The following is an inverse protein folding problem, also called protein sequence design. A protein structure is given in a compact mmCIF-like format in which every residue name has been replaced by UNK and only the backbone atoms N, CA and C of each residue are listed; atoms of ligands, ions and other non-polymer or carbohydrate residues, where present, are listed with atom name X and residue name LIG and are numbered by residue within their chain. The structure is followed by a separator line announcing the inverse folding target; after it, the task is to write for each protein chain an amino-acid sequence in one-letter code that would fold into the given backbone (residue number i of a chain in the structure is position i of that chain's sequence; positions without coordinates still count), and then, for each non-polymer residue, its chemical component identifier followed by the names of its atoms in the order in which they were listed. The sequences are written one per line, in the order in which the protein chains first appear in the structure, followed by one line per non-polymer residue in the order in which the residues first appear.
data_IF_962054330947
#
_entry.id   IF_962054330947
#
_cell.length_a   1.000
_cell.length_b   1.000
_cell.length_c   1.000
_cell.angle_alpha   90.00
_cell.angle_beta   90.00
_cell.angle_gamma   90.00
#
_symmetry.space_group_name_H-M   'P 1'
#
loop_
_entity.id
_entity.type
_entity.pdbx_description
1 polymer ?
#
# COMPACT_ATOMS: atom_id res chain seq x y z
N UNK A 1 -19.71 16.37 -15.37
CA UNK A 1 -19.73 16.15 -17.13
C UNK A 1 -18.56 16.63 -17.54
N UNK A 2 -18.31 18.38 -17.77
CA UNK A 2 -16.93 18.40 -18.47
C UNK A 2 -15.44 17.82 -17.99
N UNK A 3 -15.09 17.58 -16.71
CA UNK A 3 -14.25 16.96 -16.45
C UNK A 3 -13.67 15.23 -17.03
N UNK A 4 -15.14 14.58 -17.00
CA UNK A 4 -15.05 13.41 -17.39
C UNK A 4 -14.57 12.78 -18.98
N UNK A 5 -15.33 14.02 -19.51
CA UNK A 5 -15.11 13.99 -21.34
C UNK A 5 -13.33 14.28 -21.50
N UNK A 6 -12.95 15.56 -20.50
CA UNK A 6 -11.51 15.61 -20.60
C UNK A 6 -10.22 15.05 -20.67
N UNK A 7 -10.76 13.92 -19.58
CA UNK A 7 -9.99 12.56 -18.70
C UNK A 7 -10.31 11.40 -20.02
N UNK A 8 -11.11 11.72 -20.67
CA UNK A 8 -11.09 10.68 -22.01
C UNK A 8 -10.35 10.72 -22.74
N UNK A 9 -10.51 12.46 -23.54
CA UNK A 9 -9.70 12.78 -24.25
C UNK A 9 -8.42 13.25 -24.13
N UNK A 10 -8.19 13.10 -23.34
CA UNK A 10 -6.32 12.80 -22.51
C UNK A 10 -5.79 11.30 -22.27
N UNK A 11 -6.47 11.13 -21.39
CA UNK A 11 -5.75 9.66 -21.20
C UNK A 11 -5.66 9.17 -21.63
N UNK A 12 -7.01 8.56 -23.20
CA UNK A 12 -7.04 6.96 -23.68
C UNK A 12 -5.92 7.38 -24.49
N UNK A 13 -5.87 8.74 -25.57
CA UNK A 13 -4.58 8.95 -26.34
C UNK A 13 -3.22 8.57 -25.64
N UNK A 14 -3.12 9.40 -24.99
CA UNK A 14 -1.76 8.64 -23.50
C UNK A 14 -1.86 7.17 -23.46
N UNK A 15 -2.61 6.86 -22.55
CA UNK A 15 -2.62 4.83 -22.84
C UNK A 15 -1.93 4.15 -23.94
N UNK A 16 -3.28 4.77 -25.43
CA UNK A 16 -2.68 3.97 -26.72
C UNK A 16 -1.25 4.20 -26.56
N UNK A 17 -0.94 5.77 -26.90
CA UNK A 17 0.56 5.93 -26.74
C UNK A 17 1.59 5.22 -26.20
N UNK A 18 1.18 5.09 -24.96
CA UNK A 18 2.14 4.31 -24.06
C UNK A 18 2.14 2.65 -24.28
N UNK A 19 0.82 2.36 -24.61
CA UNK A 19 1.30 0.89 -25.26
C UNK A 19 1.81 0.52 -25.91
N UNK A 20 1.87 1.39 -27.27
CA UNK A 20 2.68 0.70 -28.53
C UNK A 20 4.01 1.18 -28.73
N UNK A 21 4.19 2.09 -27.85
CA UNK A 21 5.80 2.76 -27.26
C UNK A 21 6.95 2.28 -26.70
N UNK A 22 6.46 1.08 -25.66
CA UNK A 22 7.05 0.72 -24.57
C UNK A 22 8.89 0.89 -24.15
N UNK A 23 9.12 1.03 -25.96
CA UNK A 23 11.13 1.22 -25.69
C UNK A 23 10.68 2.69 -25.52
N UNK A 24 10.46 3.91 -26.00
CA UNK A 24 10.33 4.67 -25.62
C UNK A 24 10.38 5.04 -23.80
N UNK A 25 9.49 4.66 -23.49
CA UNK A 25 9.25 4.75 -21.97
C UNK A 25 10.33 4.54 -21.12
N UNK A 26 10.91 3.22 -21.28
CA UNK A 26 12.01 2.65 -20.60
C UNK A 26 13.14 3.77 -20.95
N UNK A 27 13.44 4.46 -22.62
CA UNK A 27 14.15 5.29 -22.57
C UNK A 27 14.23 6.83 -21.91
N UNK A 28 12.92 7.28 -21.61
CA UNK A 28 12.64 8.21 -20.95
C UNK A 28 12.75 8.47 -19.36
N UNK A 29 12.70 7.19 -18.91
CA UNK A 29 12.39 7.01 -17.56
C UNK A 29 13.34 5.81 -16.98
N UNK A 30 14.03 4.99 -17.60
CA UNK A 30 14.68 4.12 -16.51
C UNK A 30 16.45 3.86 -17.29
N UNK A 31 16.52 4.56 -18.89
CA UNK A 31 17.85 4.14 -19.17
C UNK A 31 18.48 5.28 -18.45
N UNK A 32 18.57 6.55 -17.49
CA UNK A 32 19.45 7.12 -16.73
C UNK A 32 20.25 6.21 -15.89
N UNK A 33 19.21 5.50 -15.33
CA UNK A 33 19.65 4.56 -14.13
C UNK A 33 21.38 3.85 -14.54
N UNK A 34 21.57 3.46 -16.10
CA UNK A 34 22.08 2.40 -16.26
C UNK A 34 23.32 3.35 -17.08
N UNK A 35 24.88 3.33 -16.84
CA UNK A 35 25.80 2.99 -17.24
C UNK A 35 26.37 3.29 -19.11
N UNK A 36 25.61 2.11 -19.09
CA UNK A 36 25.43 1.81 -20.61
C UNK A 36 23.89 0.82 -20.81
N UNK A 37 22.64 2.02 -21.33
CA UNK A 37 21.86 1.79 -21.13
C UNK A 37 21.30 1.14 -22.41
N UNK A 38 22.01 0.61 -23.54
CA UNK A 38 21.89 -0.05 -24.98
C UNK A 38 22.17 -1.88 -24.62
N UNK A 39 23.04 -1.85 -23.70
CA UNK A 39 23.30 -2.93 -23.09
C UNK A 39 22.52 -3.90 -21.87
N UNK A 40 21.82 -2.87 -21.88
CA UNK A 40 20.71 -3.09 -20.30
C UNK A 40 18.98 -2.43 -20.87
N UNK A 41 18.66 -2.94 -22.03
CA UNK A 41 17.69 -2.39 -22.80
C UNK A 41 16.98 -4.08 -22.13
N UNK A 42 15.67 -4.06 -21.82
CA UNK A 42 14.58 -5.25 -21.71
C UNK A 42 14.54 -5.89 -23.08
N UNK A 43 14.47 -7.24 -23.05
CA UNK A 43 14.03 -7.96 -24.08
C UNK A 43 12.71 -7.32 -24.59
N UNK A 44 12.32 -7.93 -25.80
CA UNK A 44 10.96 -7.70 -26.54
C UNK A 44 10.01 -8.15 -25.56
N UNK A 45 10.39 -9.26 -25.25
CA UNK A 45 9.37 -9.90 -24.22
C UNK A 45 8.98 -8.94 -23.57
N UNK A 46 10.01 -8.34 -22.11
CA UNK A 46 9.82 -7.55 -20.83
C UNK A 46 9.26 -6.05 -21.68
N UNK A 47 9.33 -5.73 -23.14
CA UNK A 47 8.77 -4.47 -23.72
C UNK A 47 7.26 -4.94 -23.84
N UNK A 48 6.81 -6.36 -24.28
CA UNK A 48 5.41 -6.84 -24.19
C UNK A 48 4.61 -6.22 -23.15
N UNK A 49 5.48 -6.98 -21.75
CA UNK A 49 4.91 -6.80 -20.57
C UNK A 49 4.67 -5.49 -19.87
N UNK A 50 5.54 -4.09 -19.99
CA UNK A 50 5.38 -3.11 -19.46
C UNK A 50 4.61 -2.38 -20.57
N UNK A 51 4.03 -2.61 -22.02
CA UNK A 51 3.07 -2.50 -22.64
C UNK A 51 2.07 -2.79 -21.98
N UNK A 52 1.71 -3.03 -21.05
CA UNK A 52 0.19 -3.16 -19.87
C UNK A 52 0.36 -1.98 -19.22
N UNK A 53 1.17 -0.94 -18.56
CA UNK A 53 1.12 0.32 -18.06
C UNK A 53 -0.29 1.27 -19.02
N UNK A 54 0.07 1.63 -20.25
CA UNK A 54 -0.85 1.74 -21.31
C UNK A 54 -1.94 1.20 -21.31
N UNK A 55 -2.89 0.29 -21.09
CA UNK A 55 -3.71 -0.18 -21.16
C UNK A 55 -4.30 0.08 -19.48
N UNK A 56 -3.51 0.16 -18.31
CA UNK A 56 -3.56 0.55 -17.00
C UNK A 56 -4.26 2.21 -17.16
N UNK A 57 -4.06 2.76 -17.86
CA UNK A 57 -4.06 4.09 -17.57
C UNK A 57 -5.47 4.44 -18.62
N UNK A 58 -5.50 4.12 -19.86
CA UNK A 58 -7.10 3.67 -20.50
C UNK A 58 -8.02 3.25 -18.85
N UNK A 59 -7.68 2.27 -18.83
CA UNK A 59 -9.35 1.94 -17.43
C UNK A 59 -9.35 2.76 -16.82
N UNK A 60 -7.99 3.21 -15.98
CA UNK A 60 -8.17 4.54 -14.90
C UNK A 60 -9.21 5.58 -15.79
N UNK A 61 -8.40 5.83 -16.89
CA UNK A 61 -9.48 7.50 -17.18
C UNK A 61 -10.66 7.10 -17.36
N UNK A 62 -11.12 5.28 -17.73
CA UNK A 62 -12.34 5.27 -17.86
C UNK A 62 -13.22 5.46 -16.32
N UNK A 63 -12.64 4.84 -15.57
CA UNK A 63 -13.11 4.72 -14.09
C UNK A 63 -13.32 5.99 -13.95
N UNK A 64 -12.56 7.11 -13.74
CA UNK A 64 -12.48 8.39 -13.27
C UNK A 64 -13.41 9.10 -13.95
N UNK A 65 -13.67 9.02 -15.38
CA UNK A 65 -14.82 9.60 -15.84
C UNK A 65 -15.76 9.01 -15.58
N UNK A 66 -16.37 7.88 -15.41
CA UNK A 66 -17.43 7.56 -14.86
C UNK A 66 -17.68 7.67 -13.63
N UNK A 67 -16.77 7.85 -12.23
CA UNK A 67 -16.91 8.67 -11.25
C UNK A 67 -17.55 10.13 -11.67
N UNK A 68 -16.71 10.76 -12.08
CA UNK A 68 -17.23 12.54 -12.67
C UNK A 68 -18.36 12.38 -13.13
N UNK A 69 -19.15 11.29 -13.99
CA UNK A 69 -20.31 11.35 -14.79
C UNK A 69 -21.36 10.87 -13.38
N UNK A 70 -21.08 10.02 -12.45
CA UNK A 70 -22.23 9.79 -11.38
C UNK A 70 -22.67 10.41 -10.77
N UNK A 71 -21.50 12.03 -10.54
CA UNK A 71 -21.31 13.00 -9.50
C UNK A 71 -22.31 14.51 -10.20
N UNK A 72 -22.69 14.15 -11.05
CA UNK A 72 -23.28 15.02 -11.34
C UNK A 72 -24.78 15.66 -11.41
N UNK A 73 -25.09 16.02 -10.55
CA UNK A 73 -26.26 16.73 -9.75
C UNK A 73 -26.19 17.48 -9.22
N UNK A 74 -25.62 18.76 -9.83
CA UNK A 74 -25.75 20.12 -9.32
C UNK A 74 -25.30 21.03 -10.13
N UNK A 75 -26.30 21.99 -10.94
CA UNK A 75 -25.46 22.97 -11.76
C UNK A 75 -26.07 24.01 -10.76
N UNK A 76 -25.44 25.22 -11.08
CA UNK A 76 -25.99 26.22 -11.49
C UNK A 76 -24.77 27.53 -11.42
N UNK A 77 -25.05 28.17 -12.43
CA UNK A 77 -24.28 29.38 -13.08
C UNK A 77 -24.39 30.98 -12.41
N UNK A 78 -23.53 31.84 -12.45
CA UNK A 78 -23.85 33.30 -12.32
C UNK A 78 -22.88 33.57 -10.81
N UNK A 79 -22.16 34.24 -10.66
CA UNK A 79 -21.19 35.38 -11.45
C UNK A 79 -20.15 35.92 -10.09
N UNK A 80 -20.01 37.33 -10.57
CA UNK A 80 -19.05 38.14 -11.73
C UNK A 80 -17.56 38.03 -11.11
N UNK A 81 -16.72 38.71 -12.54
CA UNK A 81 -15.47 39.18 -12.71
C UNK A 81 -15.15 40.66 -12.42
N UNK A 82 -14.36 41.01 -11.55
CA UNK A 82 -14.06 41.98 -10.36
C UNK A 82 -12.11 42.11 -10.44
N UNK A 83 -11.78 43.11 -10.28
CA UNK A 83 -10.05 43.24 -10.45
C UNK A 83 -9.06 42.29 -9.57
N UNK A 84 -7.72 41.86 -9.76
CA UNK A 84 -6.68 40.93 -9.44
C UNK A 84 -6.38 42.18 -8.19
N UNK A 85 -6.22 41.73 -7.21
CA UNK A 85 -5.30 42.41 -6.16
C UNK A 85 -4.40 41.28 -5.29
N UNK A 86 -3.02 41.57 -5.82
CA UNK A 86 -1.63 40.84 -5.93
C UNK A 86 -1.49 41.27 -4.22
N UNK A 87 -1.86 40.28 -3.98
CA UNK A 87 -1.76 39.19 -2.76
C UNK A 87 -0.27 38.72 -2.27
N UNK A 88 1.14 39.54 -2.31
CA UNK A 88 2.43 38.83 -2.34
C UNK A 88 2.37 37.37 -1.21
N UNK A 89 2.44 36.37 -1.58
CA UNK A 89 2.04 34.71 -1.31
C UNK A 89 3.50 34.93 -0.58
N UNK A 90 3.78 35.04 0.48
CA UNK A 90 4.75 34.93 1.35
C UNK A 90 5.31 33.05 1.09
N UNK A 91 6.06 33.12 0.76
CA UNK A 91 6.54 31.59 0.52
C UNK A 91 6.84 30.93 2.03
N UNK A 92 6.51 30.04 2.39
CA UNK A 92 6.46 29.16 3.75
C UNK A 92 8.12 28.32 3.11
N UNK A 93 9.44 28.54 4.09
CA UNK A 93 10.03 27.99 3.46
C UNK A 93 9.94 26.71 3.19
N UNK A 94 10.56 26.15 2.07
CA UNK A 94 10.04 24.80 1.75
C UNK A 94 10.42 23.15 2.68
N UNK A 95 9.52 23.38 3.05
CA UNK A 95 8.92 22.04 3.62
C UNK A 95 9.95 21.13 3.23
N UNK A 96 11.12 20.68 4.06
CA UNK A 96 12.05 19.68 3.93
C UNK A 96 11.23 18.15 3.78
N UNK A 97 11.23 17.22 2.58
CA UNK A 97 10.84 16.90 2.09
C UNK A 97 9.45 15.96 2.32
N UNK A 98 8.55 15.97 2.09
CA UNK A 98 7.36 14.76 2.01
C UNK A 98 8.29 13.57 1.87
N UNK A 99 8.92 12.99 2.89
CA UNK A 99 9.16 11.41 2.45
C UNK A 99 7.72 10.51 2.28
N UNK A 100 7.08 10.21 1.36
CA UNK A 100 5.69 9.61 1.35
C UNK A 100 5.93 8.09 2.04
N UNK A 101 7.03 7.67 2.44
CA UNK A 101 7.02 6.47 2.86
C UNK A 101 6.64 6.22 4.76
N UNK A 102 5.97 5.34 4.98
CA UNK A 102 5.80 5.13 6.30
C UNK A 102 6.38 4.98 7.07
N UNK A 103 6.18 6.09 8.43
CA UNK A 103 7.15 6.25 9.16
C UNK A 103 7.13 4.82 9.94
N UNK A 104 7.89 4.41 10.47
CA UNK A 104 7.93 3.00 11.31
C UNK A 104 7.34 3.27 12.83
N UNK A 105 6.00 2.86 13.24
CA UNK A 105 5.81 2.92 15.07
C UNK A 105 5.54 1.77 15.26
N UNK A 106 6.47 0.62 15.28
CA UNK A 106 6.69 -0.19 15.99
C UNK A 106 6.53 -1.53 15.26
N UNK A 107 7.40 -2.38 16.01
CA UNK A 107 6.56 -4.00 15.64
C UNK A 107 5.46 -4.44 16.75
N UNK A 108 4.37 -5.06 15.75
CA UNK A 108 3.42 -5.61 16.17
C UNK A 108 3.51 -7.29 16.96
N UNK A 109 2.85 -7.61 17.88
CA UNK A 109 3.13 -8.63 18.62
C UNK A 109 2.00 -9.62 17.87
N UNK A 110 2.74 -10.67 17.51
CA UNK A 110 1.99 -11.99 16.91
C UNK A 110 1.38 -12.94 17.99
N UNK A 111 0.16 -13.34 17.65
CA UNK A 111 -0.68 -14.23 18.23
C UNK A 111 -0.12 -15.80 17.85
N UNK A 112 -0.21 -15.87 16.74
CA UNK A 112 0.18 -16.88 15.98
C UNK A 112 -0.34 -16.98 14.27
N UNK A 113 -0.58 -18.24 13.66
CA UNK A 113 -0.62 -18.24 12.41
C UNK A 113 -1.71 -19.32 12.10
N UNK A 114 -2.50 -19.15 10.83
CA UNK A 114 -3.28 -20.29 10.31
C UNK A 114 -3.01 -20.32 8.55
N UNK A 115 -3.01 -21.60 8.50
CA UNK A 115 -2.76 -22.24 6.75
C UNK A 115 -4.61 -22.39 6.17
N UNK A 116 -4.64 -21.41 5.04
CA UNK A 116 -6.22 -22.07 4.34
C UNK A 116 -5.76 -22.18 3.05
N UNK A 117 -6.58 -23.03 2.73
CA UNK A 117 -6.78 -23.56 1.10
C UNK A 117 -7.61 -23.00 0.57
N UNK A 118 -6.29 -22.18 -0.54
CA UNK A 118 -7.39 -21.30 -1.74
C UNK A 118 -6.97 -21.57 -2.38
N UNK A 119 -8.02 -22.19 -3.75
CA UNK A 119 -7.64 -22.41 -5.47
C UNK A 119 -6.07 -22.89 -5.43
N UNK A 120 -6.45 -24.04 -4.42
CA UNK A 120 -5.00 -25.04 -4.90
C UNK A 120 -3.82 -24.46 -3.62
N UNK A 121 -4.22 -23.74 -3.35
CA UNK A 121 -3.15 -23.08 -2.70
C UNK A 121 -2.62 -22.82 -1.13
N UNK A 122 -1.64 -23.14 -0.55
CA UNK A 122 -2.31 -22.82 0.73
C UNK A 122 -1.51 -21.46 0.94
N UNK A 123 -2.55 -20.45 1.39
CA UNK A 123 -2.34 -19.62 2.24
C UNK A 123 -2.02 -18.97 3.47
N UNK A 124 -1.19 -18.57 4.12
CA UNK A 124 -0.45 -18.19 5.35
C UNK A 124 -1.33 -16.73 5.95
N UNK A 125 -2.41 -16.98 6.92
CA UNK A 125 -3.38 -15.66 8.15
C UNK A 125 -2.01 -16.11 8.90
N UNK A 126 -1.78 -14.76 9.75
CA UNK A 126 -1.07 -14.14 10.34
C UNK A 126 -2.05 -13.20 11.15
N UNK A 127 -1.90 -13.68 12.65
CA UNK A 127 -3.14 -13.25 13.74
C UNK A 127 -2.05 -12.41 14.88
N UNK A 128 -2.40 -11.17 15.05
CA UNK A 128 -2.30 -10.46 15.53
C UNK A 128 -2.86 -9.01 16.74
N UNK A 129 -2.22 -8.48 17.55
CA UNK A 129 -2.55 -7.63 18.35
C UNK A 129 -2.76 -6.00 17.71
N UNK A 130 -3.52 -5.30 17.67
CA UNK A 130 -3.73 -3.77 17.40
C UNK A 130 -3.80 -3.24 18.64
N UNK A 131 -3.05 -2.29 18.78
CA UNK A 131 -3.02 -1.05 19.75
C UNK A 131 -4.26 -0.35 19.98
N UNK A 132 -4.78 -0.40 21.26
CA UNK A 132 -6.17 0.79 21.02
C UNK A 132 -6.08 1.79 20.69
N UNK A 133 -6.92 2.07 20.02
CA UNK A 133 -7.75 3.05 19.06
C UNK A 133 -6.66 3.63 17.71
N UNK A 134 -5.66 2.72 17.88
CA UNK A 134 -4.68 3.10 16.47
C UNK A 134 -5.29 2.74 15.12
N UNK A 135 -6.49 2.11 14.96
CA UNK A 135 -7.44 1.59 14.01
C UNK A 135 -6.87 1.66 12.32
N UNK A 136 -5.67 0.69 12.62
CA UNK A 136 -4.83 0.35 11.19
C UNK A 136 -5.51 -0.18 10.23
N UNK A 137 -5.42 0.31 9.02
CA UNK A 137 -5.88 -0.70 8.06
C UNK A 137 -4.82 -1.26 7.65
N UNK A 138 -5.20 -2.62 7.42
CA UNK A 138 -3.92 -3.38 6.45
C UNK A 138 -4.24 -3.47 5.56
N UNK A 139 -2.58 -2.97 4.65
CA UNK A 139 -1.78 -2.44 3.48
C UNK A 139 -2.45 -3.34 2.70
N UNK A 140 -3.45 -2.92 1.50
CA UNK A 140 -3.40 -3.62 0.54
C UNK A 140 -2.45 -2.49 -0.88
N UNK A 141 -2.09 -3.71 -1.67
CA UNK A 141 -1.35 -2.46 -2.52
C UNK A 141 -2.00 -1.95 -3.42
N UNK A 142 -3.03 -1.17 -2.64
CA UNK A 142 -3.68 -0.37 -3.64
C UNK A 142 -2.92 1.05 -3.04
N UNK A 143 -1.96 1.38 -4.46
CA UNK A 143 -1.35 3.22 -4.49
C UNK A 143 -2.45 3.73 -4.07
N UNK A 144 -4.36 3.79 -4.14
CA UNK A 144 -4.87 4.66 -3.72
C UNK A 144 -5.46 4.52 -2.20
N UNK A 145 -5.10 3.48 -1.26
CA UNK A 145 -5.54 4.00 -0.22
C UNK A 145 -4.62 5.22 1.31
N UNK A 146 -5.91 5.76 0.66
CA UNK A 146 -6.02 6.61 2.10
C UNK A 146 -4.90 6.98 2.96
N UNK A 147 -3.85 8.14 2.87
CA UNK A 147 -2.61 7.93 4.13
C UNK A 147 -3.33 7.99 5.39
N UNK A 148 -2.71 7.38 6.50
CA UNK A 148 -2.95 7.17 7.83
C UNK A 148 -2.28 5.88 9.03
N UNK A 149 -2.70 5.52 9.32
CA UNK A 149 -1.89 4.15 10.23
C UNK A 149 -2.75 3.14 9.37
N UNK A 150 -1.04 2.39 9.42
CA UNK A 150 -1.65 1.47 8.44
C UNK A 150 -0.73 0.05 8.90
N UNK A 151 -0.74 -1.54 8.61
CA UNK A 151 -0.27 -2.45 9.02
C UNK A 151 0.83 -2.81 7.88
N UNK A 152 2.30 -2.83 8.04
CA UNK A 152 3.29 -3.04 7.03
C UNK A 152 3.88 -4.53 7.52
N UNK A 153 4.20 -5.20 6.59
CA UNK A 153 4.41 -6.52 5.97
C UNK A 153 6.02 -6.57 5.65
N UNK A 154 6.03 -6.89 6.57
CA UNK A 154 7.68 -7.40 6.60
C UNK A 154 7.71 -9.11 6.44
N UNK A 155 7.63 -9.41 5.33
CA UNK A 155 7.59 -11.01 5.24
C UNK A 155 9.16 -11.51 4.41
N UNK A 156 10.11 -12.00 4.65
CA UNK A 156 11.40 -12.54 3.91
C UNK A 156 11.24 -14.56 4.22
N UNK A 157 11.63 -14.64 2.77
CA UNK A 157 12.04 -16.67 2.53
C UNK A 157 10.37 -17.05 2.16
N UNK A 158 9.72 -16.24 1.45
CA UNK A 158 8.66 -16.79 0.87
C UNK A 158 8.92 -18.15 -0.19
N UNK A 159 8.64 -18.86 -0.26
CA UNK A 159 8.94 -20.00 -1.27
C UNK A 159 9.83 -20.98 -0.31
N UNK A 160 10.37 -20.95 0.55
CA UNK A 160 11.46 -21.37 1.20
C UNK A 160 10.72 -22.26 2.50
N UNK A 161 11.64 -22.94 2.82
CA UNK A 161 11.29 -23.99 4.03
C UNK A 161 11.25 -22.92 5.43
N UNK A 162 12.01 -21.99 5.38
CA UNK A 162 11.89 -21.12 6.76
C UNK A 162 11.51 -19.63 5.85
N UNK A 163 9.93 -19.26 6.54
CA UNK A 163 9.27 -17.65 6.60
C UNK A 163 9.57 -16.89 7.76
N UNK A 164 10.23 -15.29 7.56
CA UNK A 164 10.14 -14.82 8.83
C UNK A 164 9.59 -13.77 8.36
N UNK A 165 8.33 -13.49 9.28
CA UNK A 165 6.85 -12.83 9.33
C UNK A 165 7.07 -11.86 10.17
N UNK A 166 7.08 -10.53 10.23
CA UNK A 166 6.96 -9.30 10.87
C UNK A 166 5.93 -8.27 10.36
N UNK A 167 5.27 -7.85 11.27
CA UNK A 167 4.52 -6.72 10.78
C UNK A 167 4.70 -5.41 12.23
N UNK A 168 4.62 -4.55 11.32
CA UNK A 168 4.50 -3.36 11.71
C UNK A 168 3.82 -2.32 11.90
N UNK A 169 3.59 -1.61 12.82
CA UNK A 169 2.47 -0.38 12.55
C UNK A 169 3.30 0.95 11.72
N UNK A 170 2.73 1.58 10.83
CA UNK A 170 3.36 2.47 9.89
C UNK A 170 2.25 3.75 10.20
N UNK A 171 2.84 4.75 9.82
CA UNK A 171 1.99 6.07 9.87
C UNK A 171 2.78 6.72 8.62
N UNK A 172 1.32 7.20 7.19
CA UNK A 172 2.20 7.94 6.22
C UNK A 172 1.29 9.04 6.10
N UNK A 173 2.07 10.50 6.67
CA UNK A 173 0.73 11.70 6.28
C UNK A 173 0.13 11.69 5.20
N UNK A 174 -0.99 11.99 5.26
CA UNK A 174 -1.20 12.42 3.84
C UNK A 174 -2.74 13.07 3.91
N UNK A 175 -3.52 13.39 3.21
CA UNK A 175 -4.84 14.14 2.68
C UNK A 175 -6.03 14.11 3.58
N UNK A 176 -6.26 13.03 4.01
CA UNK A 176 -7.37 12.56 4.75
C UNK A 176 -6.62 12.07 6.36
N UNK A 177 -5.45 12.03 6.59
CA UNK A 177 -5.26 11.83 7.60
C UNK A 177 -4.77 13.01 8.76
N UNK A 178 -5.58 12.53 9.80
CA UNK A 178 -5.94 13.97 11.16
C UNK A 178 -4.79 13.67 12.00
N UNK A 179 -4.38 14.86 12.51
CA UNK A 179 -3.74 15.03 13.16
C UNK A 179 -4.17 14.09 15.19
N UNK A 180 -5.00 13.77 15.34
CA UNK A 180 -5.40 12.63 16.16
C UNK A 180 -5.07 11.49 15.85
N UNK A 181 -4.85 11.09 14.34
CA UNK A 181 -4.90 9.49 14.04
C UNK A 181 -3.23 9.23 14.21
N UNK A 182 -2.68 10.42 13.56
CA UNK A 182 -1.10 10.57 14.28
C UNK A 182 -0.95 10.14 15.51
N UNK A 183 -1.76 10.90 16.36
CA UNK A 183 -0.97 10.37 18.12
C UNK A 183 -1.76 9.26 18.49
N UNK A 184 -2.34 8.84 17.86
CA UNK A 184 -2.87 7.37 17.98
C UNK A 184 -2.07 6.53 17.51
N UNK A 185 -1.60 6.36 16.40
CA UNK A 185 -1.18 5.35 15.52
C UNK A 185 0.74 4.88 16.13
N UNK A 186 0.93 4.52 17.17
CA UNK A 186 1.85 4.07 17.96
C UNK A 186 1.53 2.74 18.62
N UNK A 187 2.35 2.12 18.50
CA UNK A 187 2.17 0.65 19.75
C UNK A 187 2.18 1.05 21.17
N UNK A 188 1.58 0.59 21.90
CA UNK A 188 1.45 1.14 23.42
C UNK A 188 0.89 -0.51 24.18
N UNK A 189 0.96 -0.19 25.61
CA UNK A 189 0.91 -1.51 26.41
C UNK A 189 -1.04 -1.93 26.26
N UNK A 190 -1.22 -1.36 25.80
CA UNK A 190 -3.11 -1.43 25.63
C UNK A 190 -3.45 -2.07 24.30
N UNK A 191 -4.04 -3.08 24.04
CA UNK A 191 -4.79 -4.06 22.84
C UNK A 191 -6.34 -3.79 22.75
N UNK A 192 -6.67 -3.49 21.58
CA UNK A 192 -7.43 -3.58 21.12
C UNK A 192 -8.37 -5.38 21.25
N UNK A 193 -9.59 -5.70 22.09
CA UNK A 193 -9.96 -6.59 22.74
C UNK A 193 -10.18 -7.62 21.54
N UNK A 194 -9.77 -7.55 20.67
CA UNK A 194 -9.92 -8.31 19.59
C UNK A 194 -8.71 -8.61 18.55
N UNK A 195 -8.36 -9.94 18.28
CA UNK A 195 -7.29 -10.14 17.09
C UNK A 195 -7.37 -9.75 15.73
N UNK A 196 -6.62 -9.34 15.40
CA UNK A 196 -6.45 -8.95 13.97
C UNK A 196 -5.99 -9.70 12.66
N UNK A 197 -6.19 -10.25 11.79
CA UNK A 197 -5.54 -10.98 10.94
C UNK A 197 -5.90 -10.56 9.74
N UNK A 198 -4.26 -11.06 9.29
CA UNK A 198 -3.60 -10.49 7.68
C UNK A 198 -2.92 -11.72 6.83
N UNK A 199 -3.94 -11.86 5.79
CA UNK A 199 -3.51 -12.54 4.82
C UNK A 199 -1.63 -11.96 4.03
N UNK A 200 -0.50 -13.07 4.54
CA UNK A 200 0.17 -12.70 3.66
C UNK A 200 0.26 -13.25 2.50
N UNK A 201 0.18 -14.13 1.76
CA UNK A 201 0.15 -15.21 0.34
C UNK A 201 0.69 -16.29 0.66
N UNK A 202 0.70 -16.79 -1.04
CA UNK A 202 0.75 -18.35 -0.73
C UNK A 202 2.46 -18.92 -0.25
N UNK A 203 2.15 -19.81 0.41
CA UNK A 203 3.69 -20.39 1.19
C UNK A 203 3.78 -22.13 0.71
N UNK A 204 4.84 -23.02 1.12
CA UNK A 204 4.90 -23.94 1.28
C UNK A 204 4.34 -24.23 2.41
N UNK A 205 3.82 -25.57 2.60
CA UNK A 205 2.94 -26.14 3.53
C UNK A 205 3.60 -26.55 4.75
N UNK A 206 4.59 -26.98 4.46
CA UNK A 206 6.22 -27.45 5.28
C UNK A 206 6.83 -26.07 5.80
N UNK A 207 6.44 -24.84 5.44
CA UNK A 207 7.59 -23.90 6.02
C UNK A 207 7.39 -23.60 7.77
N UNK A 208 8.57 -23.51 7.76
CA UNK A 208 9.02 -23.00 9.32
C UNK A 208 8.39 -21.47 9.78
N UNK A 209 7.44 -21.29 10.40
CA UNK A 209 7.07 -19.57 10.08
C UNK A 209 7.81 -18.92 11.63
N UNK A 210 8.48 -18.21 11.69
CA UNK A 210 9.37 -17.16 12.62
C UNK A 210 8.71 -16.14 12.78
N UNK A 211 8.93 -15.20 13.64
CA UNK A 211 8.86 -14.25 13.58
C UNK A 211 10.00 -13.44 14.66
N UNK A 212 10.45 -12.23 14.44
CA UNK A 212 11.58 -11.07 15.26
C UNK A 212 10.43 -10.56 16.39
N UNK A 213 9.46 -10.21 16.18
CA UNK A 213 8.22 -9.65 16.88
C UNK A 213 8.18 -10.71 18.55
N UNK A 214 7.20 -10.08 19.25
CA UNK A 214 7.15 -10.70 20.06
C UNK A 214 5.41 -11.75 20.12
N UNK A 215 5.85 -12.64 20.80
CA UNK A 215 4.84 -13.76 20.76
C UNK A 215 3.77 -13.12 21.54
N UNK A 216 2.94 -13.49 21.70
CA UNK A 216 1.60 -12.80 22.75
C UNK A 216 0.61 -14.00 22.84
N UNK A 217 -0.65 -14.66 23.47
CA UNK A 217 -1.86 -14.78 23.81
C UNK A 217 -2.73 -13.71 23.12
N UNK A 218 -4.08 -13.98 22.70
CA UNK A 218 -5.26 -13.32 22.48
C UNK A 218 -5.58 -12.16 23.06
N UNK A 219 -4.87 -12.33 24.49
CA UNK A 219 -5.35 -11.41 25.92
C UNK A 219 -4.46 -10.80 25.71
N UNK A 220 -3.16 -10.52 25.37
CA UNK A 220 -1.91 -9.55 25.37
C UNK A 220 -0.80 -10.51 26.30
N UNK A 221 -0.88 -11.15 26.88
CA UNK A 221 0.54 -12.10 27.87
C UNK A 221 1.05 -12.64 27.00
N UNK A 222 2.51 -12.15 27.27
CA UNK A 222 3.69 -12.46 26.60
C UNK A 222 3.81 -13.80 26.42
N UNK A 223 3.86 -14.79 25.37
CA UNK A 223 4.48 -15.82 25.41
C UNK A 223 6.10 -16.01 25.04
N UNK A 224 6.95 -14.99 24.42
CA UNK A 224 7.98 -14.98 23.94
C UNK A 224 8.04 -13.20 23.72
N UNK A 225 8.90 -12.81 24.74
CA UNK A 225 9.44 -11.38 24.30
C UNK A 225 10.17 -11.21 22.98
N UNK A 226 10.40 -9.86 22.25
CA UNK A 226 10.12 -9.79 21.01
C UNK A 226 12.31 -10.61 20.81
N UNK A 227 12.41 -10.94 19.76
CA UNK A 227 13.86 -11.60 19.71
C UNK A 227 13.84 -12.36 18.45
N UNK A 228 15.31 -12.50 17.80
CA UNK A 228 15.08 -12.80 16.28
C UNK A 228 14.81 -14.32 15.75
N UNK A 229 13.40 -14.70 15.51
CA UNK A 229 13.58 -16.06 14.97
C UNK A 229 12.62 -16.57 15.87
N UNK A 230 12.04 -16.13 16.54
CA UNK A 230 10.82 -16.37 17.73
C UNK A 230 10.01 -17.91 17.03
N UNK A 231 9.50 -19.21 17.03
CA UNK A 231 8.88 -19.88 16.43
C UNK A 231 7.04 -19.10 16.68
N UNK A 232 6.49 -18.75 15.38
CA UNK A 232 4.63 -18.42 15.49
C UNK A 232 4.33 -19.70 15.43
N UNK A 233 3.65 -19.69 16.66
CA UNK A 233 2.10 -21.11 16.75
C UNK A 233 1.19 -21.24 15.81
N UNK A 234 1.14 -21.86 15.67
CA UNK A 234 -0.27 -22.52 14.14
C UNK A 234 -1.02 -23.09 15.44
N UNK A 235 -2.26 -21.62 15.20
CA UNK A 235 -3.72 -21.83 15.75
C UNK A 235 -4.39 -22.75 15.19
N UNK A 236 -5.29 -23.42 15.73
CA UNK A 236 -6.51 -24.25 15.48
C UNK A 236 -7.35 -23.74 14.66
N UNK A 237 -7.76 -24.07 13.52
CA UNK A 237 -8.97 -23.50 12.74
C UNK A 237 -10.42 -23.26 13.36
N UNK A 238 -10.98 -22.27 13.50
CA UNK A 238 -12.29 -22.35 13.72
C UNK A 238 -12.96 -23.11 12.56
N UNK A 239 -13.66 -24.56 14.05
CA UNK A 239 -14.46 -25.32 13.48
C UNK A 239 -15.81 -24.34 13.19
#
# INVERSE_FOLDING_TARGET
MALGILVLLIGIPIGVWLFRNPDKLWWATESWKYKNPEANEPSEAAYGMSSLTGVLVIVASVVVALLAFTSGGSNDDDAPSGPATTTTKRTPPPRAGLTSRPQDRGALPIVGYRLAEQGGATMLDLSYLVPAGSAPVAGGFNFFTEQGCEVMRQVRGIGTDRITADLRLGWTPGLKATLAGESTCRVTDAWSPGVATIRIGTIRPDASIVTNSAVVRPDGTVLAPAAAGNPVPHLPGAQ
#
